data_IF_694705205545
#
_entry.id   IF_694705205545
#
_cell.length_a   1.000
_cell.length_b   1.000
_cell.length_c   1.000
_cell.angle_alpha   90.00
_cell.angle_beta   90.00
_cell.angle_gamma   90.00
#
_symmetry.space_group_name_H-M   'P 1'
#
loop_
_entity.id
_entity.type
_entity.pdbx_description
1 polymer ?
#
# COMPACT_ATOMS: atom_id res chain seq x y z
N UNK A 1 -11.35 -0.73 -18.19
CA UNK A 1 -12.53 -1.29 -18.46
C UNK A 1 -12.56 -1.90 -19.78
N UNK A 2 -12.20 -1.66 -20.77
CA UNK A 2 -12.66 -1.81 -22.07
C UNK A 2 -11.12 -3.29 -22.65
N UNK A 3 -10.08 -3.38 -21.56
CA UNK A 3 -9.26 -4.43 -21.86
C UNK A 3 -10.18 -5.67 -21.04
N UNK A 4 -10.59 -6.06 -20.02
CA UNK A 4 -11.72 -6.36 -19.29
C UNK A 4 -13.26 -7.07 -20.33
N UNK A 5 -13.62 -6.53 -21.14
CA UNK A 5 -14.56 -6.49 -21.61
C UNK A 5 -14.31 -7.16 -23.04
N UNK A 6 -13.13 -6.35 -23.63
CA UNK A 6 -12.27 -7.23 -25.10
C UNK A 6 -12.00 -9.23 -24.39
N UNK A 7 -11.59 -9.04 -22.99
CA UNK A 7 -10.77 -10.53 -22.31
C UNK A 7 -12.02 -11.63 -22.43
N UNK A 8 -13.53 -10.82 -21.96
CA UNK A 8 -14.24 -11.30 -21.47
C UNK A 8 -15.30 -12.23 -23.10
N UNK A 9 -15.19 -10.83 -23.94
CA UNK A 9 -15.44 -11.08 -25.74
C UNK A 9 -14.73 -12.47 -26.48
N UNK A 10 -13.18 -11.92 -26.40
CA UNK A 10 -12.28 -13.03 -26.63
C UNK A 10 -12.58 -14.74 -25.80
N UNK A 11 -13.59 -14.58 -24.73
CA UNK A 11 -13.36 -15.76 -23.93
C UNK A 11 -12.46 -16.48 -22.99
N UNK A 12 -11.46 -15.16 -23.04
CA UNK A 12 -10.34 -15.49 -22.15
C UNK A 12 -10.64 -15.58 -20.42
N UNK A 13 -11.56 -14.89 -19.90
CA UNK A 13 -11.77 -14.51 -18.47
C UNK A 13 -11.86 -15.97 -17.93
N UNK A 14 -11.43 -16.55 -16.67
CA UNK A 14 -11.32 -17.46 -16.39
C UNK A 14 -10.80 -19.07 -17.04
N UNK A 15 -9.94 -18.44 -17.98
CA UNK A 15 -8.73 -20.07 -18.23
C UNK A 15 -7.62 -19.30 -17.92
N UNK A 16 -6.44 -20.43 -17.77
CA UNK A 16 -5.03 -20.27 -17.35
C UNK A 16 -4.48 -19.55 -18.59
N UNK A 17 -3.69 -18.52 -18.04
CA UNK A 17 -3.06 -17.38 -18.57
C UNK A 17 -3.63 -16.64 -19.51
N UNK A 18 -5.33 -16.13 -19.49
CA UNK A 18 -5.96 -15.72 -20.56
C UNK A 18 -6.81 -14.63 -18.73
N UNK A 19 -7.26 -14.07 -19.90
CA UNK A 19 -7.91 -12.82 -18.87
C UNK A 19 -7.26 -11.61 -19.19
N UNK A 20 -7.28 -10.68 -18.35
CA UNK A 20 -6.86 -8.86 -18.05
C UNK A 20 -6.73 -9.01 -16.66
N UNK A 21 -5.11 -8.95 -16.86
CA UNK A 21 -4.71 -8.53 -15.11
C UNK A 21 -4.24 -6.79 -15.45
N UNK A 22 -4.63 -5.96 -14.60
CA UNK A 22 -3.39 -4.68 -13.85
C UNK A 22 -2.21 -4.72 -13.14
N UNK A 23 -1.21 -4.71 -13.08
CA UNK A 23 -0.14 -5.33 -12.43
C UNK A 23 0.36 -6.61 -11.82
N UNK A 24 1.08 -6.83 -11.55
CA UNK A 24 1.49 -8.55 -10.86
C UNK A 24 1.51 -7.75 -9.38
N UNK A 25 0.70 -8.59 -8.71
CA UNK A 25 0.89 -9.00 -7.21
C UNK A 25 0.63 -7.67 -6.58
N UNK A 26 1.33 -6.60 -6.87
CA UNK A 26 1.96 -5.48 -6.08
C UNK A 26 0.69 -4.64 -5.92
N UNK A 27 -0.62 -4.12 -6.90
CA UNK A 27 -1.50 -3.26 -7.44
C UNK A 27 -3.12 -3.82 -6.97
N UNK A 28 -3.08 -5.65 -7.29
CA UNK A 28 -4.50 -6.01 -7.45
C UNK A 28 -4.09 -7.39 -6.66
N UNK A 29 -5.41 -8.22 -7.38
CA UNK A 29 -5.37 -9.55 -6.72
C UNK A 29 -4.62 -10.49 -7.73
N UNK A 30 -3.66 -10.05 -8.84
CA UNK A 30 -2.72 -11.05 -9.65
C UNK A 30 -1.82 -10.91 -9.37
N UNK A 31 -1.30 -12.17 -9.99
CA UNK A 31 -0.42 -12.57 -9.54
C UNK A 31 -0.39 -14.21 -8.83
N UNK A 32 -0.05 -14.99 -7.94
CA UNK A 32 0.04 -16.41 -7.11
C UNK A 32 -1.59 -16.02 -6.20
N UNK A 33 -2.54 -16.63 -7.13
CA UNK A 33 -3.55 -16.95 -6.78
C UNK A 33 -3.68 -17.83 -5.58
N UNK A 34 -3.17 -18.49 -5.00
CA UNK A 34 -3.10 -19.63 -4.25
C UNK A 34 -2.57 -19.64 -3.08
N UNK A 35 -1.17 -18.32 -2.70
CA UNK A 35 -0.64 -18.05 -1.79
C UNK A 35 -1.22 -16.60 -1.10
N UNK A 36 -2.19 -16.56 -1.43
CA UNK A 36 -3.06 -15.09 -1.08
C UNK A 36 -2.95 -14.95 0.94
N UNK A 37 -1.77 -14.48 1.09
CA UNK A 37 -1.82 -14.21 2.91
C UNK A 37 -2.01 -12.83 3.22
N UNK A 38 -2.34 -12.50 3.93
CA UNK A 38 -2.94 -10.89 4.52
C UNK A 38 -1.84 -10.99 5.11
N UNK A 39 -0.84 -10.60 5.64
CA UNK A 39 0.36 -10.25 6.24
C UNK A 39 -0.48 -9.42 7.24
N UNK A 40 0.41 -9.43 8.94
CA UNK A 40 -0.17 -8.44 10.08
C UNK A 40 0.67 -7.23 9.67
N UNK A 41 0.30 -6.22 10.05
CA UNK A 41 1.01 -4.91 10.30
C UNK A 41 1.47 -4.43 11.50
N UNK A 42 2.10 -3.19 11.52
CA UNK A 42 2.25 -2.43 12.39
C UNK A 42 0.53 -2.29 13.31
N UNK A 43 0.50 -1.99 14.37
CA UNK A 43 -0.58 -1.30 15.34
C UNK A 43 -0.87 0.04 14.63
N UNK A 44 -2.15 -0.08 13.81
CA UNK A 44 -2.44 1.73 13.38
C UNK A 44 -3.58 2.34 14.46
N UNK A 45 -3.81 2.07 15.87
CA UNK A 45 -4.81 2.94 16.60
C UNK A 45 -5.97 2.73 15.84
N UNK A 46 -6.31 4.09 16.71
CA UNK A 46 -8.22 4.35 15.40
C UNK A 46 -8.05 5.86 15.31
N UNK A 47 -8.42 5.87 13.64
CA UNK A 47 -8.22 7.28 13.05
C UNK A 47 -9.57 7.66 13.36
N UNK A 48 -9.62 8.98 14.03
CA UNK A 48 -10.89 9.89 14.30
C UNK A 48 -11.17 10.05 13.39
N UNK A 49 -11.09 10.40 11.76
CA UNK A 49 -11.50 11.14 10.89
C UNK A 49 -11.47 9.84 9.90
N UNK A 50 -12.89 9.85 9.83
CA UNK A 50 -13.57 8.36 8.86
C UNK A 50 -13.76 9.55 7.11
N UNK A 51 -13.58 10.45 6.94
CA UNK A 51 -13.30 11.21 5.08
C UNK A 51 -11.84 11.16 5.12
N UNK A 52 -12.43 10.88 3.72
CA UNK A 52 -10.31 10.73 3.24
C UNK A 52 -10.68 11.79 1.83
N UNK A 53 -9.25 12.41 1.37
CA UNK A 53 -9.30 12.74 -0.02
C UNK A 53 -8.97 11.74 -1.08
N UNK A 54 -9.44 11.42 -1.81
CA UNK A 54 -8.34 10.51 -2.91
C UNK A 54 -7.19 11.67 -3.56
N UNK A 55 -6.39 10.14 -3.65
CA UNK A 55 -5.09 10.68 -3.78
C UNK A 55 -5.00 11.89 -5.17
N UNK A 56 -5.29 11.38 -6.02
CA UNK A 56 -5.85 12.29 -7.51
C UNK A 56 -6.35 13.47 -7.02
N UNK A 57 -6.92 14.15 -5.83
CA UNK A 57 -7.96 15.06 -5.91
C UNK A 57 -6.67 16.14 -4.80
N UNK A 58 -5.51 15.50 -4.74
CA UNK A 58 -4.34 16.82 -3.54
C UNK A 58 -4.38 18.04 -4.38
N UNK A 59 -4.36 18.02 -5.81
CA UNK A 59 -3.81 19.38 -6.07
C UNK A 59 -5.20 20.19 -6.12
N UNK A 60 -6.61 19.58 -6.66
CA UNK A 60 -7.63 20.38 -5.94
C UNK A 60 -7.60 20.68 -4.88
N UNK A 61 -7.97 20.14 -3.29
CA UNK A 61 -7.41 19.79 -2.20
C UNK A 61 -6.92 21.47 -1.81
N UNK A 62 -5.99 21.50 -2.45
CA UNK A 62 -5.03 22.40 -2.22
C UNK A 62 -5.16 23.95 -2.45
N UNK A 63 -5.71 24.05 -3.76
CA UNK A 63 -6.35 25.15 -4.45
C UNK A 63 -7.44 25.59 -4.27
N UNK A 64 -8.34 24.75 -3.69
CA UNK A 64 -10.29 24.90 -3.46
C UNK A 64 -9.87 24.56 -1.23
N UNK A 65 -9.65 25.34 -0.67
CA UNK A 65 -10.12 24.88 0.74
C UNK A 65 -11.61 25.36 1.14
N UNK A 66 -11.94 24.23 1.26
CA UNK A 66 -13.15 24.48 1.89
C UNK A 66 -14.61 24.54 0.62
N UNK A 67 -14.04 24.10 -0.66
CA UNK A 67 -14.77 23.33 -1.47
C UNK A 67 -15.29 22.25 -1.87
N UNK A 68 -16.48 21.91 -2.31
CA UNK A 68 -17.08 21.02 -2.08
C UNK A 68 -16.71 19.95 -3.18
N UNK A 69 -17.01 18.40 -3.41
CA UNK A 69 -16.83 17.66 -4.52
C UNK A 69 -17.56 16.50 -4.17
N UNK A 70 -17.60 15.87 -5.10
CA UNK A 70 -18.49 14.29 -5.10
C UNK A 70 -17.34 13.32 -5.24
N UNK A 71 -17.76 12.03 -4.70
CA UNK A 71 -17.06 11.27 -4.15
C UNK A 71 -17.68 9.71 -3.87
N UNK A 72 -17.73 9.00 -4.51
CA UNK A 72 -18.80 7.65 -4.41
C UNK A 72 -19.40 7.49 -4.18
N UNK A 73 -20.64 8.37 -4.59
CA UNK A 73 -22.15 9.17 -4.25
C UNK A 73 -22.23 10.01 -3.05
N UNK A 74 -20.83 10.65 -2.42
CA UNK A 74 -21.00 11.50 -1.35
C UNK A 74 -20.67 12.78 -1.60
N UNK A 75 -21.11 14.02 -1.43
CA UNK A 75 -20.72 15.34 -1.16
C UNK A 75 -19.49 15.20 0.15
N UNK A 76 -18.43 15.94 -0.64
CA UNK A 76 -17.75 15.93 0.58
C UNK A 76 -16.54 17.69 0.23
N UNK A 77 -15.94 18.02 1.66
CA UNK A 77 -15.54 19.21 1.81
C UNK A 77 -13.86 18.97 1.46
N UNK A 78 -13.48 20.09 1.04
CA UNK A 78 -11.89 20.17 1.21
C UNK A 78 -11.27 20.82 2.59
N UNK A 79 -10.42 20.50 3.01
CA UNK A 79 -10.02 20.53 4.32
C UNK A 79 -8.82 21.96 4.42
N UNK A 80 -8.50 22.66 4.82
CA UNK A 80 -7.57 23.88 4.48
C UNK A 80 -6.31 22.92 5.52
N UNK A 81 -5.32 23.04 4.18
CA UNK A 81 -4.19 22.16 4.86
C UNK A 81 -2.99 23.02 5.21
N UNK A 82 -3.07 23.46 6.17
CA UNK A 82 -1.22 23.89 6.84
C UNK A 82 0.24 23.45 6.34
N UNK A 83 -0.21 21.98 6.81
CA UNK A 83 1.20 21.33 7.05
C UNK A 83 0.99 20.27 6.07
N UNK A 84 1.72 19.62 5.31
CA UNK A 84 2.36 18.62 4.84
C UNK A 84 3.37 18.00 5.10
N UNK A 85 3.01 16.29 5.94
CA UNK A 85 4.34 15.67 6.02
C UNK A 85 4.21 14.43 4.99
N UNK A 86 4.92 14.35 4.47
CA UNK A 86 5.12 13.29 3.35
C UNK A 86 5.99 12.26 3.24
N UNK A 87 5.83 11.08 3.86
CA UNK A 87 6.83 10.27 3.97
C UNK A 87 6.46 8.87 3.27
N UNK A 88 7.54 8.60 1.86
CA UNK A 88 7.47 7.59 1.22
C UNK A 88 6.61 8.23 -0.20
N UNK A 89 6.90 7.63 -1.33
CA UNK A 89 6.32 7.99 -2.04
C UNK A 89 6.93 9.26 -3.31
N UNK A 90 6.64 9.99 -4.13
CA UNK A 90 6.62 11.26 -4.63
C UNK A 90 5.70 11.53 -5.25
N UNK A 91 5.00 12.42 -5.23
CA UNK A 91 3.83 13.62 -5.59
C UNK A 91 4.22 13.82 -7.10
N UNK A 92 5.44 13.99 -7.21
CA UNK A 92 5.88 15.20 -8.35
C UNK A 92 6.05 13.85 -9.73
N UNK A 93 6.32 12.21 -9.21
CA UNK A 93 6.45 11.36 -9.74
C UNK A 93 4.78 10.97 -10.34
N UNK A 94 3.43 10.96 -9.24
CA UNK A 94 2.52 10.23 -9.74
C UNK A 94 1.65 10.97 -9.91
N UNK A 95 1.75 12.27 -9.41
CA UNK A 95 -0.10 12.98 -9.71
C UNK A 95 0.29 13.42 -11.37
N UNK A 96 -1.14 14.08 -11.42
CA UNK A 96 -1.41 14.22 -12.67
C UNK A 96 -1.47 15.90 -12.92
N UNK A 97 -0.83 16.87 -13.66
CA UNK A 97 -0.57 18.40 -14.24
C UNK A 97 0.17 18.77 -13.07
N UNK A 98 1.10 18.72 -13.13
CA UNK A 98 2.20 19.23 -12.40
C UNK A 98 2.70 20.23 -12.38
N UNK A 99 2.07 21.04 -13.11
CA UNK A 99 2.44 22.77 -13.66
C UNK A 99 1.26 23.30 -12.20
N UNK A 100 0.08 22.55 -12.22
CA UNK A 100 -0.69 22.90 -10.97
C UNK A 100 -0.42 22.34 -9.57
N UNK A 101 0.47 21.19 -9.69
CA UNK A 101 0.31 20.91 -8.42
C UNK A 101 1.89 21.62 -7.95
N UNK A 102 2.45 22.62 -8.64
CA UNK A 102 3.57 22.85 -8.03
C UNK A 102 3.30 24.43 -7.54
N UNK A 103 2.21 24.78 -8.38
CA UNK A 103 1.82 26.50 -7.57
C UNK A 103 0.61 25.68 -6.25
N UNK A 104 -0.10 24.72 -6.03
CA UNK A 104 -0.68 24.60 -5.33
C UNK A 104 0.09 23.95 -3.73
N UNK A 105 1.17 23.31 -4.25
CA UNK A 105 2.24 22.96 -2.94
C UNK A 105 2.82 24.25 -2.36
N UNK A 106 2.65 25.15 -2.94
CA UNK A 106 2.94 26.61 -2.22
C UNK A 106 1.98 27.01 -1.24
N UNK A 107 0.90 26.68 -1.03
CA UNK A 107 -0.18 27.11 0.06
C UNK A 107 -0.37 26.43 1.11
N UNK A 108 0.24 25.44 1.53
CA UNK A 108 0.85 24.80 3.05
C UNK A 108 1.96 25.97 3.93
N UNK A 109 1.83 25.84 4.85
CA UNK A 109 2.71 26.94 5.39
C UNK A 109 4.03 26.27 5.79
N UNK A 110 4.10 24.89 5.61
CA UNK A 110 5.01 24.10 5.85
C UNK A 110 4.99 22.45 5.33
N UNK A 111 6.33 22.10 4.31
CA UNK A 111 6.43 21.10 3.66
C UNK A 111 7.28 20.09 4.56
N UNK A 112 6.81 19.17 5.03
CA UNK A 112 8.10 18.19 5.62
C UNK A 112 8.41 16.48 4.80
N UNK A 113 9.01 16.29 4.41
CA UNK A 113 9.34 15.35 3.88
C UNK A 113 10.72 14.09 4.39
N UNK A 114 10.03 12.76 4.47
CA UNK A 114 11.31 11.82 4.26
C UNK A 114 12.26 11.73 3.00
N UNK A 115 13.14 11.88 2.65
CA UNK A 115 13.36 11.42 1.28
C UNK A 115 14.73 10.89 1.49
N UNK A 116 14.94 9.77 0.92
CA UNK A 116 16.55 9.07 0.15
C UNK A 116 17.18 10.01 -0.80
N UNK A 117 16.47 10.62 -1.92
CA UNK A 117 17.36 11.62 -2.99
C UNK A 117 16.93 12.85 -2.92
N UNK A 118 17.91 13.75 -3.62
CA UNK A 118 18.03 15.32 -3.44
C UNK A 118 16.91 15.07 -5.35
N UNK A 119 15.42 14.63 -5.19
CA UNK A 119 14.63 14.62 -5.77
C UNK A 119 13.52 15.99 -5.78
N UNK A 120 12.65 15.79 -7.20
CA UNK A 120 11.57 16.98 -6.97
C UNK A 120 10.92 17.18 -5.91
N UNK A 121 10.36 16.19 -5.25
CA UNK A 121 9.50 16.20 -4.11
C UNK A 121 10.79 17.05 -2.85
N UNK A 122 12.12 16.60 -2.67
CA UNK A 122 13.05 17.19 -1.70
C UNK A 122 13.32 19.08 -2.20
N UNK A 123 13.39 18.94 -3.30
CA UNK A 123 13.29 20.54 -3.84
C UNK A 123 12.03 21.51 -3.34
N UNK A 124 11.15 20.86 -3.18
CA UNK A 124 10.03 21.61 -2.96
C UNK A 124 9.60 21.19 -1.33
N UNK A 125 10.12 21.17 -0.71
CA UNK A 125 10.27 20.84 0.98
C UNK A 125 10.88 22.09 1.74
N UNK A 126 10.01 22.37 2.25
CA UNK A 126 10.68 23.51 3.54
C UNK A 126 11.64 22.74 4.21
N UNK A 127 11.62 21.45 4.89
CA UNK A 127 12.04 20.31 5.97
C UNK A 127 12.27 19.26 5.14
N UNK A 128 13.55 18.67 5.49
CA UNK A 128 13.72 17.76 4.85
C UNK A 128 14.68 16.62 5.78
N UNK A 129 14.15 14.99 6.29
CA UNK A 129 14.55 14.61 6.64
C UNK A 129 15.38 13.20 5.72
N UNK A 130 16.26 13.10 5.97
CA UNK A 130 17.51 12.27 5.04
C UNK A 130 17.05 11.03 5.21
N UNK A 131 16.37 10.23 4.58
CA UNK A 131 15.86 8.69 5.17
C UNK A 131 16.79 7.47 4.68
N UNK A 132 16.88 6.77 5.24
CA UNK A 132 17.81 5.28 4.38
C UNK A 132 17.25 4.51 3.10
N UNK A 133 18.01 4.12 2.82
CA UNK A 133 17.46 3.35 1.80
C UNK A 133 17.01 1.94 2.42
N UNK A 134 16.66 0.71 1.78
CA UNK A 134 16.50 -0.60 2.20
C UNK A 134 17.53 -1.42 2.47
N UNK A 135 19.06 -0.72 1.70
CA UNK A 135 20.52 -0.80 2.15
C UNK A 135 20.98 -0.95 3.69
N UNK A 136 20.41 0.13 4.10
CA UNK A 136 20.70 0.58 5.32
C UNK A 136 19.79 0.43 6.81
N UNK A 137 18.91 -0.53 6.65
CA UNK A 137 18.09 -1.30 7.26
C UNK A 137 17.72 -2.58 7.33
N UNK A 138 16.70 -2.52 8.53
CA UNK A 138 16.35 -3.83 8.16
C UNK A 138 14.75 -4.11 8.45
N UNK A 139 14.61 -4.87 7.22
CA UNK A 139 12.69 -4.88 6.92
C UNK A 139 12.65 -6.58 6.32
N UNK A 140 11.38 -6.43 6.11
CA UNK A 140 10.45 -7.50 6.00
C UNK A 140 10.40 -7.21 4.45
N UNK A 141 10.50 -8.07 3.49
CA UNK A 141 9.96 -7.91 1.85
C UNK A 141 8.42 -9.09 1.72
N UNK A 142 7.25 -8.42 1.77
CA UNK A 142 6.67 -9.59 2.41
C UNK A 142 5.12 -8.90 1.39
N UNK A 143 4.66 -9.84 0.18
CA UNK A 143 3.98 -9.42 -0.37
C UNK A 143 2.50 -10.66 -0.47
N UNK A 144 1.17 -9.85 -0.67
CA UNK A 144 0.01 -11.24 -0.58
C UNK A 144 0.31 -12.04 -1.39
N UNK A 145 0.95 -11.86 -2.81
CA UNK A 145 0.74 -12.85 -3.67
C UNK A 145 2.15 -13.44 -4.47
N UNK A 146 3.07 -13.18 -3.25
CA UNK A 146 4.57 -13.77 -3.59
C UNK A 146 4.68 -14.94 -2.42
N UNK A 147 4.31 -16.50 -2.72
CA UNK A 147 5.09 -17.14 -2.18
C UNK A 147 6.43 -17.06 -1.39
N UNK A 148 7.38 -16.15 -1.90
CA UNK A 148 8.28 -16.06 -0.88
C UNK A 148 8.47 -14.69 0.07
N UNK A 149 9.22 -14.75 1.26
CA UNK A 149 9.20 -14.09 2.12
C UNK A 149 10.69 -14.06 2.06
N UNK A 150 11.25 -12.55 2.28
CA UNK A 150 12.58 -12.07 2.29
C UNK A 150 12.81 -11.48 4.08
N UNK A 151 13.72 -12.21 4.65
CA UNK A 151 14.86 -11.01 5.74
C UNK A 151 15.07 -9.91 4.71
N UNK A 152 15.05 -9.23 4.97
CA UNK A 152 15.74 -7.67 4.08
C UNK A 152 16.49 -7.28 5.47
N UNK A 153 17.41 -7.66 5.89
CA UNK A 153 18.81 -7.44 6.80
C UNK A 153 19.69 -6.17 6.22
N UNK A 154 20.06 -5.35 7.28
CA UNK A 154 21.17 -3.80 6.82
C UNK A 154 22.16 -5.02 6.19
N UNK A 155 22.50 -4.00 5.19
CA UNK A 155 23.79 -4.64 4.27
C UNK A 155 24.65 -3.43 4.53
N UNK A 156 24.60 -1.92 4.91
CA UNK A 156 25.47 -1.23 5.08
C UNK A 156 25.19 -0.06 6.10
N UNK A 157 26.24 0.31 6.82
CA UNK A 157 25.69 1.48 7.63
C UNK A 157 25.35 3.01 7.29
N UNK A 158 24.27 3.38 7.37
CA UNK A 158 23.39 4.52 7.45
C UNK A 158 24.78 5.68 6.52
N UNK A 159 24.33 6.26 5.77
CA UNK A 159 25.10 7.53 4.90
C UNK A 159 24.81 8.63 5.46
N UNK A 160 25.98 8.87 6.33
CA UNK A 160 25.75 10.49 6.99
C UNK A 160 24.63 10.23 8.27
N UNK A 161 23.95 11.45 8.03
CA UNK A 161 23.07 11.86 9.05
C UNK A 161 21.61 11.11 8.55
N UNK A 162 21.66 10.03 7.59
CA UNK A 162 20.19 10.03 7.27
C UNK A 162 20.09 8.84 8.19
N UNK A 163 18.68 8.43 8.52
CA UNK A 163 18.42 7.46 9.70
C UNK A 163 16.68 6.64 8.84
N UNK A 164 16.51 5.61 9.68
CA UNK A 164 15.39 5.18 9.51
C UNK A 164 14.33 6.12 9.50
N UNK A 165 13.00 5.84 8.93
CA UNK A 165 11.65 6.32 9.11
C UNK A 165 11.16 6.00 10.64
N UNK A 166 11.75 5.33 11.15
CA UNK A 166 11.30 4.81 12.49
C UNK A 166 11.82 5.42 13.43
N UNK A 167 13.57 5.47 13.40
CA UNK A 167 14.08 6.62 14.03
C UNK A 167 13.50 7.90 13.84
N UNK A 168 13.32 8.51 12.62
CA UNK A 168 12.88 10.13 12.18
C UNK A 168 11.70 10.07 12.95
N UNK A 169 10.30 9.17 13.08
CA UNK A 169 9.25 9.80 13.79
C UNK A 169 9.46 9.29 14.99
N UNK A 170 10.31 8.16 15.95
CA UNK A 170 10.74 8.45 17.16
C UNK A 170 11.21 9.46 17.92
N UNK A 171 12.09 9.94 16.70
CA UNK A 171 12.72 11.45 17.68
C UNK A 171 11.60 12.37 17.18
N UNK A 172 11.05 12.42 16.75
CA UNK A 172 9.39 13.53 16.44
C UNK A 172 8.38 13.18 17.82
N UNK A 173 8.22 12.00 17.91
CA UNK A 173 7.70 11.71 19.37
C UNK A 173 8.32 11.56 20.28
N UNK A 174 9.21 11.41 20.82
CA UNK A 174 10.22 12.02 21.84
C UNK A 174 9.93 13.50 22.26
N UNK A 175 10.25 14.57 20.71
CA UNK A 175 10.04 16.04 20.91
C UNK A 175 8.54 16.03 21.72
N UNK A 176 7.81 15.25 21.18
CA UNK A 176 6.39 15.89 21.26
C UNK A 176 6.06 15.07 22.76
N UNK A 177 6.59 14.12 23.24
CA UNK A 177 6.17 13.91 24.52
C UNK A 177 5.79 12.86 24.42
N UNK A 178 5.26 12.04 23.81
CA UNK A 178 4.84 10.29 23.17
C UNK A 178 5.56 9.64 23.13
N UNK A 179 7.10 9.29 22.99
CA UNK A 179 7.79 8.25 22.93
C UNK A 179 7.72 6.85 23.27
N UNK A 180 7.11 6.49 24.11
CA UNK A 180 6.94 5.43 24.91
C UNK A 180 5.45 4.36 24.33
N UNK A 181 4.17 5.71 23.98
CA UNK A 181 3.25 5.43 23.37
C UNK A 181 3.35 4.79 21.73
N UNK A 182 4.30 5.52 21.25
CA UNK A 182 4.70 5.57 19.66
C UNK A 182 6.02 4.18 19.65
N UNK A 183 6.42 3.95 20.06
CA UNK A 183 7.95 2.98 20.41
C UNK A 183 7.26 1.56 20.83
N UNK A 184 6.45 1.69 21.97
CA UNK A 184 5.92 0.16 22.78
C UNK A 184 7.48 -0.03 23.49
N UNK A 185 8.54 1.13 23.69
CA UNK A 185 9.67 0.74 24.08
C UNK A 185 10.30 -0.78 23.48
N UNK A 186 9.98 -1.14 21.90
CA UNK A 186 10.43 -1.86 20.61
C UNK A 186 11.46 -1.53 20.13
N UNK A 187 12.66 -1.93 19.87
CA UNK A 187 13.10 -1.59 18.47
C UNK A 187 12.86 -1.95 16.89
N UNK A 188 13.48 -1.58 16.24
CA UNK A 188 12.95 -2.09 14.71
C UNK A 188 12.98 -3.28 14.70
N UNK A 189 14.00 -3.96 15.24
CA UNK A 189 13.81 -5.75 15.09
C UNK A 189 12.71 -6.02 15.86
N UNK A 190 12.65 -5.51 17.02
CA UNK A 190 11.35 -6.16 17.69
C UNK A 190 9.77 -5.81 17.00
N UNK A 191 9.77 -4.99 16.24
CA UNK A 191 8.81 -4.61 15.45
C UNK A 191 8.60 -5.76 14.57
N UNK A 192 10.24 -6.33 13.57
CA UNK A 192 10.04 -7.14 12.27
C UNK A 192 9.64 -8.23 13.23
N UNK A 193 10.13 -8.66 14.33
CA UNK A 193 9.82 -10.23 15.27
C UNK A 193 8.17 -10.32 15.51
N UNK A 194 7.41 -8.96 15.84
CA UNK A 194 6.29 -8.90 16.14
C UNK A 194 5.46 -9.25 14.81
N UNK A 195 5.73 -8.32 13.71
CA UNK A 195 5.26 -8.74 12.35
C UNK A 195 5.10 -10.37 11.89
N UNK A 196 6.76 -11.01 12.08
CA UNK A 196 6.47 -12.31 12.41
C UNK A 196 5.80 -12.90 12.96
N UNK A 197 5.93 -13.46 14.08
CA UNK A 197 5.08 -13.88 14.92
C UNK A 197 3.60 -13.69 15.15
N UNK A 198 2.54 -12.25 14.65
CA UNK A 198 1.35 -12.06 14.21
C UNK A 198 1.10 -12.84 13.33
N UNK A 199 1.95 -12.87 12.50
CA UNK A 199 1.60 -13.29 10.92
C UNK A 199 1.62 -14.69 11.18
N UNK A 200 2.55 -15.86 11.63
CA UNK A 200 2.84 -16.31 11.77
C UNK A 200 1.88 -17.46 12.26
N UNK A 201 0.95 -16.76 13.86
CA UNK A 201 -0.51 -17.09 14.57
C UNK A 201 -1.13 -17.00 13.65
N UNK A 202 -1.26 -16.31 12.50
CA UNK A 202 -2.54 -15.73 11.99
C UNK A 202 -2.89 -16.78 10.93
N UNK A 203 -1.56 -17.02 10.24
CA UNK A 203 -1.40 -18.60 9.24
C UNK A 203 -1.45 -19.83 9.84
N UNK A 204 -1.42 -20.11 10.86
CA UNK A 204 -0.82 -21.67 11.96
C UNK A 204 -2.50 -22.10 11.51
N UNK A 205 -3.83 -21.33 11.61
CA UNK A 205 -5.56 -21.59 11.11
C UNK A 205 -5.46 -22.03 9.57
N UNK A 206 -4.55 -22.14 8.95
CA UNK A 206 -4.71 -22.34 7.25
C UNK A 206 -3.61 -23.52 6.99
N UNK A 207 -2.86 -24.36 8.63
CA UNK A 207 -2.10 -25.56 7.93
C UNK A 207 -0.67 -25.03 7.51
N UNK A 208 -0.52 -23.82 7.84
CA UNK A 208 0.89 -23.44 7.34
C UNK A 208 1.89 -23.38 8.48
N UNK A 209 2.97 -24.30 8.37
CA UNK A 209 3.54 -24.09 9.64
C UNK A 209 4.74 -22.62 9.29
N UNK A 210 4.82 -21.71 9.77
CA UNK A 210 5.98 -20.86 10.06
C UNK A 210 7.42 -21.58 10.55
N UNK A 211 8.66 -21.08 10.08
CA UNK A 211 9.63 -21.70 11.12
C UNK A 211 9.38 -20.64 12.23
N UNK A 212 10.34 -20.73 13.44
CA UNK A 212 10.94 -19.44 14.46
C UNK A 212 11.66 -18.68 13.60
N UNK A 213 11.20 -16.87 14.25
CA UNK A 213 11.50 -15.90 13.89
C UNK A 213 13.60 -15.88 13.45
N UNK A 214 14.35 -16.46 14.42
CA UNK A 214 15.49 -16.59 14.83
C UNK A 214 16.07 -17.37 13.38
N UNK A 215 15.51 -18.31 13.22
CA UNK A 215 15.53 -19.49 11.87
C UNK A 215 15.37 -18.86 10.73
N UNK A 216 14.70 -18.41 10.48
CA UNK A 216 14.15 -17.19 9.30
C UNK A 216 15.08 -16.35 9.26
N UNK A 217 14.80 -15.50 10.02
CA UNK A 217 15.57 -14.02 9.81
C UNK A 217 17.44 -14.91 9.53
N UNK A 218 17.97 -15.92 10.59
CA UNK A 218 19.45 -16.58 10.06
C UNK A 218 19.40 -17.01 8.55
N UNK A 219 18.29 -17.80 7.63
CA UNK A 219 18.15 -18.53 6.76
C UNK A 219 17.99 -17.04 5.78
N UNK A 220 17.51 -16.07 6.04
CA UNK A 220 16.74 -14.90 5.19
C UNK A 220 16.11 -15.03 4.07
N UNK A 221 15.54 -16.32 3.97
CA UNK A 221 14.17 -16.12 2.88
C UNK A 221 13.25 -17.14 3.60
N UNK A 222 12.15 -17.18 3.65
CA UNK A 222 10.84 -18.71 3.29
C UNK A 222 9.94 -18.85 2.40
N UNK A 223 10.01 -19.92 2.11
CA UNK A 223 9.14 -19.93 0.66
C UNK A 223 8.01 -20.14 1.49
N UNK A 224 6.39 -19.99 1.01
CA UNK A 224 5.30 -20.73 1.49
C UNK A 224 4.80 -22.23 0.61
N UNK A 225 4.32 -23.30 1.11
CA UNK A 225 4.09 -24.24 0.19
C UNK A 225 3.09 -24.28 -0.90
N UNK A 226 3.90 -24.88 -1.86
CA UNK A 226 3.13 -24.76 -3.39
C UNK A 226 1.95 -25.46 -2.68
N UNK A 227 0.99 -24.89 -3.46
CA UNK A 227 -0.71 -25.82 -3.34
C UNK A 227 -0.61 -27.07 -3.88
N UNK A 228 -1.07 -27.93 -3.95
CA UNK A 228 -1.65 -29.41 -4.85
C UNK A 228 -1.78 -29.36 -5.98
N UNK A 229 -3.04 -27.93 -5.97
CA UNK A 229 -3.22 -27.83 -6.84
C UNK A 229 -3.83 -26.71 -7.71
N UNK A 230 -3.41 -26.28 -8.71
CA UNK A 230 -3.58 -24.92 -10.05
C UNK A 230 -5.39 -24.23 -9.19
N UNK A 231 -5.14 -22.72 -8.90
CA UNK A 231 -6.77 -22.52 -8.97
C UNK A 231 -6.36 -21.47 -10.09
N UNK A 232 -7.15 -21.65 -10.91
CA UNK A 232 -7.35 -20.57 -11.94
C UNK A 232 -8.45 -19.37 -11.18
N UNK A 233 -7.88 -18.11 -11.49
CA UNK A 233 -8.91 -17.20 -11.10
C UNK A 233 -10.38 -16.50 -12.08
N UNK A 234 -11.35 -16.71 -11.12
CA UNK A 234 -12.55 -16.64 -12.22
C UNK A 234 -13.05 -18.20 -13.03
N UNK A 235 -12.33 -19.00 -12.46
CA UNK A 235 -12.64 -20.19 -13.09
C UNK A 235 -14.01 -20.79 -12.69
N UNK A 236 -14.41 -20.96 -11.77
CA UNK A 236 -15.79 -21.04 -11.24
C UNK A 236 -16.88 -20.53 -11.92
N UNK A 237 -16.86 -19.21 -12.16
CA UNK A 237 -17.91 -18.29 -12.26
C UNK A 237 -17.82 -18.67 -13.67
N UNK A 238 -16.83 -18.81 -14.74
CA UNK A 238 -16.42 -19.63 -15.97
C UNK A 238 -17.37 -20.69 -16.22
N UNK A 239 -17.30 -21.65 -15.28
CA UNK A 239 -17.91 -23.19 -15.55
C UNK A 239 -19.56 -22.70 -15.20
N UNK A 240 -19.83 -21.78 -14.19
CA UNK A 240 -21.45 -22.09 -13.79
C UNK A 240 -21.36 -20.10 -13.18
N UNK A 241 -21.26 -19.62 -14.21
CA UNK A 241 -21.90 -18.42 -13.69
C UNK A 241 -23.10 -17.97 -12.53
N UNK A 242 -24.12 -18.81 -12.85
CA UNK A 242 -25.17 -18.65 -11.79
C UNK A 242 -25.33 -19.18 -10.20
N UNK A 243 -23.69 -20.34 -10.13
CA UNK A 243 -23.74 -21.11 -8.93
C UNK A 243 -22.41 -19.78 -8.09
N UNK A 244 -21.62 -20.21 -9.22
CA UNK A 244 -20.45 -18.48 -8.53
C UNK A 244 -20.36 -17.41 -9.28
N UNK A 245 -21.19 -16.08 -8.79
CA UNK A 245 -21.64 -15.16 -9.31
C UNK A 245 -20.59 -14.18 -9.01
N UNK A 246 -20.47 -13.10 -9.98
CA UNK A 246 -19.33 -11.69 -9.39
C UNK A 246 -20.07 -11.27 -8.46
N UNK A 247 -19.02 -10.53 -7.53
CA UNK A 247 -19.62 -9.21 -6.77
C UNK A 247 -20.22 -7.86 -7.64
N UNK A 248 -20.58 -8.24 -8.36
CA UNK A 248 -21.28 -7.07 -9.33
C UNK A 248 -22.63 -7.15 -9.39
N UNK A 249 -23.52 -5.96 -9.46
CA UNK A 249 -25.06 -5.93 -9.64
C UNK A 249 -25.61 -7.05 -10.17
N UNK A 250 -25.33 -7.55 -11.22
CA UNK A 250 -25.90 -8.52 -12.31
C UNK A 250 -25.06 -9.81 -11.84
N UNK A 251 -24.38 -9.87 -10.98
CA UNK A 251 -23.70 -11.13 -10.71
C UNK A 251 -22.92 -11.95 -11.96
N UNK A 252 -22.76 -10.70 -13.01
CA UNK A 252 -22.01 -11.10 -14.17
C UNK A 252 -20.96 -10.38 -14.80
N UNK A 253 -19.82 -9.70 -15.61
CA UNK A 253 -19.30 -8.80 -15.99
C UNK A 253 -20.06 -7.82 -16.97
N UNK A 254 -19.78 -6.94 -16.37
CA UNK A 254 -20.60 -5.61 -16.68
C UNK A 254 -19.93 -4.74 -17.34
N UNK A 255 -20.56 -4.60 -19.06
CA UNK A 255 -19.52 -3.74 -20.14
C UNK A 255 -19.93 -1.96 -19.39
N UNK A 256 -21.29 -1.90 -18.84
CA UNK A 256 -21.64 -0.66 -18.59
C UNK A 256 -21.65 -0.33 -16.80
N UNK A 257 -21.36 0.72 -16.42
CA UNK A 257 -21.37 0.99 -14.79
C UNK A 257 -22.50 1.92 -14.47
N UNK A 258 -23.68 1.64 -14.28
CA UNK A 258 -24.78 2.40 -13.38
C UNK A 258 -24.27 3.20 -12.52
N UNK A 259 -23.37 2.72 -11.81
CA UNK A 259 -22.67 4.09 -10.83
C UNK A 259 -21.46 4.53 -11.63
N UNK A 260 -21.14 5.23 -12.77
CA UNK A 260 -20.64 5.57 -13.35
C UNK A 260 -21.80 6.68 -14.23
N UNK A 261 -22.30 6.01 -14.89
CA UNK A 261 -23.74 6.34 -15.71
C UNK A 261 -24.53 7.71 -14.77
N UNK A 262 -24.60 7.54 -12.93
CA UNK A 262 -24.93 8.70 -12.54
C UNK A 262 -24.16 9.57 -12.12
N UNK A 263 -22.69 9.57 -12.38
CA UNK A 263 -22.34 10.50 -12.27
C UNK A 263 -22.23 11.73 -13.36
N UNK A 264 -22.96 12.66 -13.50
CA UNK A 264 -22.74 13.97 -14.44
C UNK A 264 -22.20 14.92 -14.12
#
# INVERSE_FOLDING_TARGET
WMGITLAAMLGHIGTASGGFGFGYSSVNSTGDSFNRMPWQSLPQGKNKIRDFIPVARVTDMLENPGGEFDYDGKKLTYPDIKLIYWAGGNPFHHHQDLNRLVKAWQKPNTIIVNEIWWNSQARHADIIFPANTALERNDLMLNPRDPTLIANKKAMESFHNSKTDYEIFSGLAKELGFLEAFTENKDELDWIKFIWDSSSKAHQRKDVSFPKFEDFWEKGFFELPKPETEKVMLNDFRKDPNKFPLNTPSGKIEISSATIANFE
#
